data_IF_137899638569
#
_entry.id   IF_137899638569
#
_cell.length_a   1.000
_cell.length_b   1.000
_cell.length_c   1.000
_cell.angle_alpha   90.00
_cell.angle_beta   90.00
_cell.angle_gamma   90.00
#
_symmetry.space_group_name_H-M   'P 1'
#
loop_
_entity.id
_entity.type
_entity.pdbx_description
1 polymer ?
#
# COMPACT_ATOMS: atom_id res chain seq x y z
N UNK A 1 -23.26 6.02 -30.06
CA UNK A 1 -21.67 5.26 -30.52
C UNK A 1 -22.23 3.84 -28.77
N UNK A 2 -21.42 2.26 -29.74
CA UNK A 2 -21.64 1.66 -28.69
C UNK A 2 -21.22 1.96 -27.71
N UNK A 3 -21.55 1.59 -26.73
CA UNK A 3 -20.96 1.46 -25.24
C UNK A 3 -19.39 0.90 -24.70
N UNK A 4 -18.30 1.28 -24.58
CA UNK A 4 -16.93 0.51 -24.16
C UNK A 4 -17.39 0.50 -22.97
N UNK A 5 -16.33 -0.82 -22.78
CA UNK A 5 -16.19 -1.71 -21.64
C UNK A 5 -14.87 -1.19 -20.80
N UNK A 6 -15.14 -1.70 -19.55
CA UNK A 6 -13.64 -1.13 -18.60
C UNK A 6 -12.73 -2.27 -18.62
N UNK A 7 -11.74 -1.90 -18.13
CA UNK A 7 -11.15 -3.23 -17.82
C UNK A 7 -9.89 -2.49 -16.33
N UNK A 8 -9.89 -3.42 -15.37
CA UNK A 8 -9.45 -3.04 -13.83
C UNK A 8 -8.61 -3.72 -13.64
N UNK A 9 -7.19 -3.03 -13.33
CA UNK A 9 -6.06 -4.63 -12.65
C UNK A 9 -5.82 -4.08 -11.51
N UNK A 10 -5.37 -5.10 -10.65
CA UNK A 10 -4.53 -4.77 -9.34
C UNK A 10 -2.99 -5.04 -9.75
N UNK A 11 -2.15 -3.99 -9.12
CA UNK A 11 -0.64 -3.93 -9.52
C UNK A 11 0.43 -3.84 -8.34
N UNK A 12 1.50 -4.55 -8.19
CA UNK A 12 2.35 -4.72 -7.22
C UNK A 12 1.94 -5.38 -5.78
N UNK A 13 2.51 -5.09 -5.08
CA UNK A 13 2.10 -5.44 -3.27
C UNK A 13 0.92 -5.20 -3.16
N UNK A 14 -0.25 -5.88 -2.48
CA UNK A 14 -1.26 -5.87 -2.22
C UNK A 14 -1.28 -5.27 -0.77
N UNK A 15 -2.78 -4.03 -0.77
CA UNK A 15 -3.41 -3.82 0.34
C UNK A 15 -4.02 -4.85 1.45
N UNK A 16 -4.63 -4.62 2.71
CA UNK A 16 -5.79 -4.59 3.67
C UNK A 16 -6.91 -4.19 2.44
N UNK A 17 -7.02 -3.14 1.83
CA UNK A 17 -8.22 -2.32 1.32
C UNK A 17 -8.25 -2.04 -0.11
N UNK A 18 -7.35 -2.39 -0.56
CA UNK A 18 -6.83 -2.47 -2.22
C UNK A 18 -8.63 -3.00 -2.91
N UNK A 19 -9.08 -4.17 -2.19
CA UNK A 19 -10.13 -4.47 -3.15
C UNK A 19 -11.55 -3.64 -2.65
N UNK A 20 -11.27 -2.62 -1.45
CA UNK A 20 -12.16 -1.84 -1.57
C UNK A 20 -12.27 -0.33 -2.47
N UNK A 21 -10.98 0.07 -3.00
CA UNK A 21 -11.11 0.46 -4.50
C UNK A 21 -11.75 -0.20 -5.68
N UNK A 22 -11.35 -1.54 -5.35
CA UNK A 22 -11.96 -2.62 -6.70
C UNK A 22 -13.40 -2.52 -6.58
N UNK A 23 -14.29 -2.57 -4.90
CA UNK A 23 -15.47 -2.52 -4.98
C UNK A 23 -16.17 -1.40 -5.53
N UNK A 24 -15.52 -0.34 -5.31
CA UNK A 24 -15.83 1.41 -5.53
C UNK A 24 -16.08 1.53 -7.21
N UNK A 25 -14.89 0.77 -7.91
CA UNK A 25 -14.93 0.99 -9.33
C UNK A 25 -15.82 0.18 -9.62
N UNK A 26 -16.20 -1.18 -9.35
CA UNK A 26 -17.19 -2.03 -10.00
C UNK A 26 -18.22 -1.69 -9.65
N UNK A 27 -19.20 -1.32 -8.53
CA UNK A 27 -20.29 -0.82 -7.95
C UNK A 27 -20.24 0.58 -8.81
N UNK A 28 -19.59 1.46 -8.67
CA UNK A 28 -20.03 2.74 -9.83
C UNK A 28 -19.99 2.64 -11.30
N UNK A 29 -19.02 1.41 -12.00
CA UNK A 29 -19.25 0.94 -12.90
C UNK A 29 -20.80 0.49 -13.38
N UNK A 30 -21.56 -0.51 -12.07
CA UNK A 30 -22.29 -0.92 -12.80
C UNK A 30 -23.84 -0.02 -12.76
N UNK A 31 -23.47 1.11 -11.37
CA UNK A 31 -24.78 2.33 -11.30
C UNK A 31 -24.20 3.26 -12.67
N UNK A 32 -23.85 2.73 -13.75
CA UNK A 32 -23.41 3.69 -14.80
C UNK A 32 -23.59 2.96 -15.59
N UNK A 33 -24.15 1.71 -16.34
CA UNK A 33 -24.06 0.44 -17.17
C UNK A 33 -25.03 1.24 -18.57
N UNK A 34 -25.77 2.64 -18.30
CA UNK A 34 -26.12 3.11 -19.50
C UNK A 34 -25.04 3.97 -20.12
N UNK A 35 -24.06 4.02 -20.01
CA UNK A 35 -22.47 4.43 -20.04
C UNK A 35 -21.24 3.42 -19.94
N UNK A 36 -21.45 2.28 -19.19
CA UNK A 36 -20.11 1.83 -19.25
C UNK A 36 -20.81 0.38 -19.87
N UNK A 37 -19.99 -0.45 -20.88
CA UNK A 37 -20.59 -1.75 -20.83
C UNK A 37 -19.97 -2.92 -19.97
N UNK A 38 -19.38 -3.96 -19.96
CA UNK A 38 -18.94 -5.11 -19.33
C UNK A 38 -17.86 -4.27 -18.48
N UNK A 39 -17.67 -4.79 -17.28
CA UNK A 39 -16.18 -4.64 -16.56
C UNK A 39 -15.18 -5.92 -17.14
N UNK A 40 -14.04 -5.74 -17.33
CA UNK A 40 -13.25 -6.94 -17.04
C UNK A 40 -12.74 -6.81 -15.77
N UNK A 41 -11.97 -7.61 -15.32
CA UNK A 41 -10.51 -7.42 -14.76
C UNK A 41 -9.44 -8.50 -15.13
N UNK A 42 -8.11 -8.10 -14.79
CA UNK A 42 -6.75 -8.71 -15.50
C UNK A 42 -6.77 -10.21 -14.26
N UNK A 43 -6.82 -10.72 -14.72
CA UNK A 43 -6.04 -12.30 -13.92
C UNK A 43 -4.72 -12.14 -13.53
N UNK A 44 -4.29 -11.88 -12.20
CA UNK A 44 -2.94 -11.44 -11.65
C UNK A 44 -2.28 -9.99 -12.35
N UNK A 45 -3.11 -8.83 -12.69
CA UNK A 45 -2.54 -7.90 -12.67
C UNK A 45 -2.33 -7.53 -14.53
N UNK A 46 -1.59 -6.80 -15.08
CA UNK A 46 -1.48 -6.60 -16.19
C UNK A 46 -0.96 -8.09 -17.26
N UNK A 47 0.00 -8.40 -16.20
CA UNK A 47 -0.23 -10.09 -16.85
C UNK A 47 -1.49 -10.67 -17.31
N UNK A 48 -2.38 -10.92 -16.77
CA UNK A 48 -4.00 -10.92 -17.86
C UNK A 48 -4.29 -9.93 -18.70
N UNK A 49 -4.14 -8.35 -18.95
CA UNK A 49 -4.54 -8.19 -20.49
C UNK A 49 -3.37 -8.60 -20.89
N UNK A 50 -1.77 -8.47 -20.99
CA UNK A 50 -1.40 -9.40 -22.01
C UNK A 50 -0.85 -10.47 -22.29
N UNK A 51 -1.64 -11.60 -21.48
CA UNK A 51 -2.02 -13.13 -21.94
C UNK A 51 -3.51 -12.88 -22.14
N UNK A 52 -4.43 -12.29 -22.29
CA UNK A 52 -5.73 -11.92 -22.36
C UNK A 52 -6.52 -13.01 -21.41
N UNK A 53 -6.05 -13.34 -20.40
CA UNK A 53 -6.86 -13.87 -19.27
C UNK A 53 -7.47 -12.80 -18.24
N UNK A 54 -8.60 -12.22 -19.48
CA UNK A 54 -9.77 -11.48 -18.64
C UNK A 54 -10.93 -11.75 -17.87
N UNK A 55 -11.36 -11.99 -16.53
CA UNK A 55 -11.98 -12.15 -15.70
C UNK A 55 -13.06 -11.08 -16.35
N UNK A 56 -14.72 -12.08 -16.25
CA UNK A 56 -15.48 -11.31 -16.28
C UNK A 56 -16.57 -10.98 -15.15
N UNK A 57 -16.61 -9.86 -14.73
CA UNK A 57 -16.86 -9.32 -13.56
C UNK A 57 -18.54 -9.58 -13.43
N UNK A 58 -19.28 -8.96 -14.57
CA UNK A 58 -20.63 -9.37 -14.43
C UNK A 58 -21.09 -10.64 -14.34
N UNK A 59 -20.35 -11.61 -14.29
CA UNK A 59 -20.78 -13.11 -13.77
C UNK A 59 -20.58 -12.98 -11.67
N UNK A 60 -19.94 -12.18 -11.23
CA UNK A 60 -19.94 -12.10 -9.95
C UNK A 60 -20.91 -11.24 -9.73
N UNK A 61 -21.86 -12.04 -8.27
CA UNK A 61 -23.01 -11.71 -7.65
C UNK A 61 -22.53 -9.96 -6.77
N UNK A 62 -23.75 -9.24 -6.51
CA UNK A 62 -23.66 -7.83 -5.93
C UNK A 62 -22.90 -7.93 -4.54
N UNK A 63 -23.92 -9.27 -4.19
CA UNK A 63 -23.02 -9.50 -2.52
C UNK A 63 -21.54 -10.10 -2.06
N UNK A 64 -21.21 -10.65 -3.47
CA UNK A 64 -19.99 -10.45 -3.71
C UNK A 64 -18.86 -9.77 -3.76
N UNK A 65 -19.26 -8.57 -4.78
CA UNK A 65 -18.62 -7.64 -5.04
C UNK A 65 -18.85 -6.47 -3.57
N UNK A 66 -20.25 -6.26 -3.39
CA UNK A 66 -20.02 -5.94 -1.81
C UNK A 66 -19.17 -6.07 -0.53
N UNK A 67 -18.91 -7.82 -0.93
CA UNK A 67 -17.77 -8.21 0.33
C UNK A 67 -16.61 -8.00 -0.16
N UNK A 68 -15.99 -7.42 -1.53
CA UNK A 68 -14.35 -7.14 -1.61
C UNK A 68 -14.15 -5.79 -0.90
N UNK A 69 -14.84 -5.02 -0.17
CA UNK A 69 -15.12 -3.87 0.76
C UNK A 69 -14.49 -4.10 2.21
N UNK A 70 -14.76 -5.44 2.07
CA UNK A 70 -14.25 -6.03 3.65
C UNK A 70 -13.12 -7.46 3.38
N UNK A 71 -12.66 -7.48 1.91
CA UNK A 71 -11.64 -8.48 2.09
C UNK A 71 -10.06 -7.78 1.65
N UNK A 72 -9.02 -8.45 2.21
CA UNK A 72 -7.89 -8.26 2.07
C UNK A 72 -7.07 -8.83 1.01
N UNK A 73 -5.70 -8.25 0.69
CA UNK A 73 -5.24 -8.46 -1.01
C UNK A 73 -5.67 -8.27 -1.83
N UNK A 74 -5.44 -9.32 -3.20
CA UNK A 74 -5.58 -8.77 -4.39
C UNK A 74 -6.71 -10.03 -4.61
N UNK A 75 -7.75 -9.61 -4.84
CA UNK A 75 -9.13 -10.64 -5.34
C UNK A 75 -9.00 -11.11 -6.55
N UNK A 76 -8.23 -10.50 -7.37
CA UNK A 76 -8.29 -10.85 -9.08
C UNK A 76 -6.57 -11.35 -9.43
N UNK A 77 -5.67 -11.27 -8.00
CA UNK A 77 -4.47 -11.40 -8.19
C UNK A 77 -4.02 -10.24 -8.37
N UNK A 78 -2.57 -9.99 -8.05
CA UNK A 78 -1.59 -8.65 -9.07
C UNK A 78 -0.40 -9.63 -9.36
N UNK A 79 0.52 -8.64 -9.56
CA UNK A 79 2.07 -8.84 -10.01
C UNK A 79 2.90 -7.67 -9.69
N UNK A 80 4.47 -8.36 -9.91
CA UNK A 80 5.53 -7.40 -9.69
C UNK A 80 5.71 -6.90 -10.79
N UNK A 81 5.09 -7.07 -12.79
CA UNK A 81 5.79 -7.31 -14.07
C UNK A 81 5.80 -5.65 -14.28
N UNK A 82 6.87 -4.84 -14.36
CA UNK A 82 7.22 -3.98 -15.13
C UNK A 82 7.15 -3.82 -16.51
N UNK A 83 6.35 -2.97 -16.93
CA UNK A 83 6.27 -2.42 -18.13
C UNK A 83 7.06 -2.08 -18.71
N UNK A 84 8.56 -2.05 -19.68
CA UNK A 84 9.87 -1.50 -20.15
C UNK A 84 9.44 0.00 -20.28
N UNK A 85 10.02 0.47 -21.17
CA UNK A 85 10.02 2.15 -21.66
C UNK A 85 9.48 1.86 -23.07
N UNK A 86 8.47 2.28 -23.72
CA UNK A 86 8.04 2.16 -24.93
C UNK A 86 9.44 2.13 -25.94
N UNK A 87 10.37 2.55 -25.72
CA UNK A 87 12.04 2.34 -26.51
C UNK A 87 12.45 1.01 -26.25
N UNK A 88 12.27 0.26 -25.37
CA UNK A 88 13.08 -1.05 -24.41
C UNK A 88 11.74 -2.03 -25.07
N UNK A 89 10.58 -1.84 -24.81
CA UNK A 89 9.67 -2.85 -25.22
C UNK A 89 8.21 -2.14 -25.65
N UNK A 90 7.96 -1.25 -26.74
CA UNK A 90 6.92 -0.99 -27.39
C UNK A 90 5.43 -2.17 -27.45
N UNK A 91 6.14 -3.16 -27.61
CA UNK A 91 5.10 -4.37 -28.51
C UNK A 91 4.52 -5.04 -27.12
N UNK A 92 4.30 -4.47 -25.79
CA UNK A 92 3.93 -4.77 -24.60
C UNK A 92 2.46 -3.93 -24.67
N UNK A 93 2.75 -2.51 -25.09
CA UNK A 93 1.74 -1.41 -24.53
C UNK A 93 0.70 -2.06 -26.26
N UNK A 94 1.26 -2.08 -27.30
CA UNK A 94 0.73 -2.28 -28.51
C UNK A 94 -0.02 -3.42 -28.05
N UNK A 95 0.69 -4.73 -27.19
CA UNK A 95 -0.35 -6.20 -27.21
C UNK A 95 -1.68 -5.70 -26.57
N UNK A 96 -0.90 -4.71 -25.32
CA UNK A 96 -2.55 -4.40 -24.38
C UNK A 96 -3.07 -3.65 -25.27
N UNK A 97 -3.20 -2.54 -26.09
CA UNK A 97 -4.34 -1.85 -27.07
C UNK A 97 -4.59 -2.92 -28.04
N UNK A 98 -4.01 -3.67 -28.37
CA UNK A 98 -4.75 -5.20 -29.46
C UNK A 98 -5.90 -6.05 -28.39
N UNK A 99 -5.59 -6.18 -27.14
CA UNK A 99 -6.33 -6.89 -26.11
C UNK A 99 -7.72 -6.09 -26.28
N UNK A 100 -7.14 -4.86 -25.17
CA UNK A 100 -8.34 -4.09 -25.47
C UNK A 100 -9.17 -3.76 -26.26
N UNK A 101 -8.86 -3.35 -27.92
CA UNK A 101 -9.40 -3.20 -28.76
C UNK A 101 -10.18 -4.46 -29.10
N UNK A 102 -9.76 -5.74 -29.03
CA UNK A 102 -10.56 -7.02 -29.60
C UNK A 102 -11.91 -7.16 -28.38
N UNK A 103 -11.66 -6.91 -27.57
CA UNK A 103 -12.81 -6.10 -25.86
C UNK A 103 -13.50 -5.67 -25.42
N UNK A 104 -13.27 -4.41 -27.23
CA UNK A 104 -14.34 -3.11 -26.95
C UNK A 104 -14.32 -1.93 -25.79
N UNK A 105 -12.86 -2.69 -25.20
CA UNK A 105 -12.31 -1.55 -24.01
C UNK A 105 -11.91 -0.73 -23.82
N UNK A 106 -12.54 0.27 -23.56
CA UNK A 106 -12.26 1.92 -23.77
C UNK A 106 -12.06 2.33 -22.57
N UNK A 107 -11.89 2.38 -21.14
CA UNK A 107 -11.50 2.58 -20.07
C UNK A 107 -10.77 1.67 -19.26
N UNK A 108 -9.24 2.21 -19.21
CA UNK A 108 -8.56 1.53 -18.31
C UNK A 108 -8.27 1.99 -16.58
N UNK A 109 -8.35 1.14 -15.43
CA UNK A 109 -8.84 1.65 -14.22
C UNK A 109 -7.46 0.59 -13.98
N UNK A 110 -6.46 1.04 -13.73
CA UNK A 110 -4.88 0.71 -12.81
C UNK A 110 -4.51 0.94 -11.44
N UNK A 111 -4.92 0.32 -10.57
CA UNK A 111 -4.91 0.05 -9.33
C UNK A 111 -3.57 -0.20 -8.82
N UNK A 112 -2.46 0.45 -8.05
CA UNK A 112 -0.92 0.65 -8.34
C UNK A 112 -0.31 1.41 -7.72
N UNK A 113 0.98 2.10 -7.50
CA UNK A 113 1.60 2.53 -6.68
C UNK A 113 2.31 3.43 -8.18
N UNK A 114 3.44 4.19 -7.97
CA UNK A 114 4.05 4.92 -9.06
C UNK A 114 4.25 4.03 -10.56
N UNK A 115 4.83 2.96 -10.19
CA UNK A 115 5.00 2.59 -11.27
C UNK A 115 3.71 2.37 -12.33
N UNK A 116 2.77 2.12 -12.28
CA UNK A 116 0.90 1.80 -12.53
C UNK A 116 0.83 3.27 -12.67
N UNK A 117 1.03 4.73 -12.50
CA UNK A 117 0.63 5.99 -12.98
C UNK A 117 1.55 6.03 -14.39
N UNK A 118 2.68 5.95 -14.35
CA UNK A 118 3.31 5.67 -15.76
C UNK A 118 2.99 4.46 -16.92
N UNK A 119 2.18 3.38 -16.28
CA UNK A 119 1.86 2.84 -17.35
C UNK A 119 0.58 3.21 -18.23
N UNK A 120 -0.11 4.11 -17.06
CA UNK A 120 -1.38 4.25 -17.29
C UNK A 120 -1.18 5.72 -18.40
N UNK A 121 -0.24 6.59 -17.94
CA UNK A 121 -0.03 7.69 -18.69
C UNK A 121 0.95 7.23 -20.32
N UNK A 122 1.38 5.83 -20.10
CA UNK A 122 1.93 5.37 -21.75
C UNK A 122 0.86 4.82 -22.27
N UNK A 123 -0.27 4.16 -22.15
CA UNK A 123 -1.34 3.24 -22.36
C UNK A 123 -2.07 4.70 -22.79
N UNK A 124 -2.55 5.61 -22.12
CA UNK A 124 -3.00 6.75 -22.83
C UNK A 124 -2.37 7.32 -24.00
N UNK A 125 -1.43 7.76 -24.08
CA UNK A 125 -0.67 8.17 -25.06
C UNK A 125 -0.31 7.23 -26.51
N UNK A 126 -0.13 5.87 -26.15
CA UNK A 126 -0.03 5.40 -27.66
C UNK A 126 -1.00 4.83 -28.14
N UNK A 127 -2.63 4.73 -27.09
CA UNK A 127 -3.54 4.22 -27.53
C UNK A 127 -4.48 5.42 -28.74
N UNK A 128 -3.87 6.33 -28.40
CA UNK A 128 -4.23 7.61 -29.57
C UNK A 128 -3.66 7.70 -30.58
N UNK A 129 -2.37 7.48 -30.44
CA UNK A 129 -1.56 7.36 -32.20
C UNK A 129 -2.11 6.08 -32.54
N UNK A 130 -2.26 4.79 -32.05
CA UNK A 130 -3.00 3.64 -32.63
C UNK A 130 -4.36 3.62 -33.06
N UNK A 131 -5.27 5.16 -32.57
CA UNK A 131 -6.56 4.71 -33.58
C UNK A 131 -7.08 4.92 -32.46
N UNK A 132 -7.29 3.98 -31.41
CA UNK A 132 -8.29 3.42 -30.90
C UNK A 132 -8.10 4.19 -29.03
N UNK A 133 -8.13 5.38 -28.69
CA UNK A 133 -8.56 6.06 -27.64
C UNK A 133 -8.74 5.06 -26.73
N UNK A 134 -8.05 5.33 -25.60
CA UNK A 134 -8.12 4.41 -24.49
C UNK A 134 -7.81 5.82 -22.93
N UNK A 135 -9.19 5.71 -22.57
CA UNK A 135 -9.02 6.42 -20.99
C UNK A 135 -8.35 5.67 -19.83
N UNK A 136 -7.21 6.10 -19.79
CA UNK A 136 -6.68 5.63 -18.75
C UNK A 136 -6.47 6.49 -17.25
N UNK A 137 -6.84 6.14 -16.04
CA UNK A 137 -7.00 6.59 -14.90
C UNK A 137 -6.12 5.64 -13.91
N UNK A 138 -5.33 6.08 -13.05
CA UNK A 138 -4.89 5.25 -12.19
C UNK A 138 -5.51 5.72 -11.12
N UNK A 139 -5.51 4.83 -10.05
CA UNK A 139 -6.24 4.42 -8.92
C UNK A 139 -5.03 4.27 -8.04
N UNK A 140 -5.00 5.28 -6.84
CA UNK A 140 -3.84 5.49 -6.14
C UNK A 140 -3.41 4.09 -4.82
N UNK A 141 -2.58 3.68 -4.83
CA UNK A 141 -2.49 1.85 -3.42
C UNK A 141 -0.96 2.28 -3.79
N UNK A 142 -0.65 1.92 -2.31
CA UNK A 142 0.85 1.99 -1.75
C UNK A 142 0.81 2.11 -0.03
N UNK A 143 1.74 0.92 0.33
CA UNK A 143 1.18 1.04 1.63
C UNK A 143 2.71 1.98 2.49
N UNK A 144 2.94 1.97 1.43
CA UNK A 144 4.33 3.09 1.51
C UNK A 144 4.40 4.57 1.79
N UNK A 145 3.12 4.66 1.07
CA UNK A 145 2.55 6.61 1.41
C UNK A 145 3.20 7.60 0.55
N UNK A 146 3.88 6.94 -0.32
CA UNK A 146 4.97 7.27 -1.46
C UNK A 146 4.35 8.10 -2.32
N UNK A 147 3.24 8.09 -3.29
CA UNK A 147 2.05 8.86 -3.63
C UNK A 147 2.44 10.50 -4.17
N UNK A 148 2.97 11.23 -4.88
CA UNK A 148 2.66 12.76 -4.51
C UNK A 148 1.35 13.59 -4.71
N UNK A 149 0.94 14.47 -4.48
CA UNK A 149 -0.24 15.32 -4.32
C UNK A 149 -1.47 14.32 -3.79
N UNK A 150 -1.46 13.25 -3.16
CA UNK A 150 -2.44 12.71 -2.58
C UNK A 150 -2.04 13.10 -0.88
N UNK A 151 -2.99 13.00 0.24
CA UNK A 151 -2.25 13.64 1.41
C UNK A 151 -2.11 12.49 1.69
N UNK A 152 -2.73 11.32 1.86
CA UNK A 152 -2.22 9.81 2.00
C UNK A 152 -2.23 8.95 0.92
N UNK A 153 -2.00 7.67 1.52
CA UNK A 153 -2.56 6.31 -0.20
C UNK A 153 -3.46 5.63 0.55
N UNK A 154 -4.26 4.84 -0.12
CA UNK A 154 -5.13 3.98 0.27
C UNK A 154 -4.15 2.63 0.90
N UNK A 155 -4.45 2.45 1.51
CA UNK A 155 -3.30 1.18 2.29
C UNK A 155 -2.75 1.36 3.26
N UNK A 156 -2.14 2.55 3.32
CA UNK A 156 -1.29 3.07 4.15
C UNK A 156 -1.76 2.93 5.87
N UNK A 157 -3.36 3.85 5.75
CA UNK A 157 -4.01 4.04 7.38
C UNK A 157 -3.96 2.90 8.00
N UNK A 158 -4.45 1.56 6.98
CA UNK A 158 -4.56 0.14 7.95
C UNK A 158 -3.59 -0.54 8.23
N UNK A 159 -2.55 -0.01 7.18
CA UNK A 159 -1.01 -0.78 8.35
C UNK A 159 -0.15 0.19 9.05
N UNK A 160 -0.70 1.29 9.14
CA UNK A 160 -0.35 2.02 10.10
C UNK A 160 -1.15 1.84 11.68
N UNK A 161 -2.54 1.89 11.04
CA UNK A 161 -3.29 1.48 12.80
C UNK A 161 -2.85 -0.16 12.97
N UNK A 162 -2.58 -1.34 11.90
CA UNK A 162 -2.29 -2.47 12.14
C UNK A 162 -0.67 -2.38 13.45
N UNK A 163 0.15 -1.38 13.03
CA UNK A 163 1.35 -1.21 13.77
C UNK A 163 1.52 -0.65 14.93
N UNK A 164 0.55 0.39 15.23
CA UNK A 164 0.34 1.57 16.08
C UNK A 164 -0.40 -0.09 17.52
N UNK A 165 -1.16 -0.53 17.22
CA UNK A 165 -1.95 -1.54 17.93
C UNK A 165 -0.88 -2.91 18.52
N UNK A 166 -0.34 -3.36 16.86
CA UNK A 166 0.73 -4.82 17.77
C UNK A 166 1.62 -3.77 18.53
N UNK A 167 2.20 -2.42 18.13
CA UNK A 167 3.81 -2.26 19.32
C UNK A 167 2.79 -1.83 20.91
N UNK A 168 1.50 -1.46 20.57
CA UNK A 168 0.67 -1.04 21.95
C UNK A 168 0.51 -2.56 22.75
N UNK A 169 -0.02 -3.71 21.91
CA UNK A 169 -0.05 -4.54 22.52
C UNK A 169 1.35 -5.47 23.17
N UNK A 170 2.09 -5.27 22.40
CA UNK A 170 3.95 -5.74 22.32
C UNK A 170 4.52 -5.11 23.60
N UNK A 171 4.03 -3.76 23.89
CA UNK A 171 4.58 -2.84 25.35
C UNK A 171 3.83 -3.13 26.20
N UNK A 172 2.61 -3.80 26.00
CA UNK A 172 1.73 -4.32 27.43
C UNK A 172 2.72 -5.71 28.63
N UNK A 173 2.87 -6.32 26.94
CA UNK A 173 3.72 -7.73 27.29
C UNK A 173 4.99 -7.46 27.98
N UNK A 174 5.93 -7.18 27.31
CA UNK A 174 6.84 -6.51 27.43
C UNK A 174 7.68 -6.11 29.03
N UNK A 175 6.18 -4.75 29.15
CA UNK A 175 6.13 -4.38 30.66
C UNK A 175 5.54 -5.11 31.49
N UNK A 176 4.81 -6.28 31.75
CA UNK A 176 4.77 -6.99 32.27
C UNK A 176 5.37 -8.00 32.99
N UNK A 177 6.75 -8.62 31.81
CA UNK A 177 7.90 -9.27 32.08
C UNK A 177 8.84 -8.75 32.35
N UNK A 178 9.37 -7.61 32.46
CA UNK A 178 10.92 -6.88 32.39
C UNK A 178 11.52 -6.49 33.68
N UNK A 179 10.59 -7.26 34.77
CA UNK A 179 11.06 -7.24 35.96
C UNK A 179 12.45 -8.50 36.13
N UNK A 180 12.00 -9.05 35.43
CA UNK A 180 12.85 -10.74 35.96
C UNK A 180 13.01 -11.34 34.26
N UNK A 181 12.68 -11.12 33.20
CA UNK A 181 12.96 -11.98 31.85
C UNK A 181 12.75 -10.44 30.66
N UNK A 182 11.80 -10.34 30.28
CA UNK A 182 12.55 -9.81 28.50
C UNK A 182 12.44 -8.15 29.33
N UNK A 183 13.57 -7.61 28.65
CA UNK A 183 14.12 -6.01 28.55
C UNK A 183 13.22 -5.73 27.78
N UNK A 184 13.78 -6.38 26.50
CA UNK A 184 13.54 -5.03 25.15
C UNK A 184 12.71 -6.24 24.06
N UNK A 185 12.33 -5.56 23.64
CA UNK A 185 10.92 -5.67 22.61
C UNK A 185 11.40 -5.15 21.17
N UNK A 186 11.46 -5.61 19.82
CA UNK A 186 11.74 -5.08 18.43
C UNK A 186 10.87 -5.69 17.78
N UNK A 187 9.90 -4.65 17.06
CA UNK A 187 8.93 -4.96 15.97
C UNK A 187 9.71 -4.57 14.71
N UNK A 188 9.80 -5.45 13.79
CA UNK A 188 10.24 -5.14 12.16
C UNK A 188 9.42 -5.24 11.55
N UNK A 189 9.05 -4.04 10.83
CA UNK A 189 7.93 -3.62 9.83
C UNK A 189 8.07 -2.89 8.50
N UNK A 190 7.83 -3.12 7.31
CA UNK A 190 7.77 -2.82 5.95
C UNK A 190 8.11 -1.00 6.06
N UNK A 191 8.61 -1.05 4.92
CA UNK A 191 9.18 0.76 4.51
C UNK A 191 10.70 0.92 3.97
N UNK A 192 10.84 0.71 2.97
CA UNK A 192 12.09 0.62 2.06
C UNK A 192 13.10 1.63 2.09
N UNK A 193 12.00 2.90 1.55
CA UNK A 193 12.34 4.17 0.81
C UNK A 193 12.21 5.03 2.28
N UNK A 194 11.08 5.09 2.85
CA UNK A 194 10.32 5.88 3.88
C UNK A 194 9.50 5.41 4.83
N UNK A 195 10.13 5.92 5.83
CA UNK A 195 9.86 5.69 7.50
C UNK A 195 8.28 5.75 8.06
N UNK A 196 7.30 6.10 6.75
CA UNK A 196 6.09 6.37 7.63
C UNK A 196 5.50 5.11 8.00
N UNK A 197 5.60 3.88 8.18
CA UNK A 197 5.25 3.24 8.33
C UNK A 197 5.59 2.78 9.98
N UNK A 198 6.69 2.63 10.16
CA UNK A 198 7.79 3.22 11.18
C UNK A 198 6.97 4.08 12.04
N UNK A 199 6.95 5.04 11.80
CA UNK A 199 6.22 6.39 12.28
C UNK A 199 5.20 5.78 12.95
N UNK A 200 4.25 4.97 12.45
CA UNK A 200 2.86 4.54 13.04
C UNK A 200 3.11 4.24 14.26
N UNK A 201 4.01 3.31 14.27
CA UNK A 201 4.23 3.06 15.81
C UNK A 201 4.38 3.63 16.92
N UNK A 202 5.01 4.87 16.80
CA UNK A 202 5.09 6.17 17.99
C UNK A 202 2.74 6.56 18.49
N UNK A 203 2.16 6.54 17.17
CA UNK A 203 0.65 6.31 17.59
C UNK A 203 0.12 5.05 18.64
N UNK A 204 1.08 4.04 18.99
CA UNK A 204 0.50 3.28 20.37
C UNK A 204 0.96 3.98 21.44
N UNK A 205 1.70 5.48 21.39
CA UNK A 205 2.28 6.18 22.44
C UNK A 205 0.70 7.05 23.07
N UNK A 206 0.19 7.15 24.10
CA UNK A 206 -1.44 7.80 24.31
C UNK A 206 -1.15 8.54 25.35
N UNK A 207 0.31 8.56 26.38
CA UNK A 207 0.97 9.62 27.59
C UNK A 207 2.06 9.20 27.41
N UNK A 208 2.76 10.80 27.54
CA UNK A 208 4.58 11.04 27.63
C UNK A 208 4.92 9.89 28.46
N UNK A 209 6.15 9.22 27.82
CA UNK A 209 6.78 7.82 28.35
C UNK A 209 6.16 6.97 27.68
N UNK A 210 5.44 6.41 27.02
CA UNK A 210 4.71 5.30 26.82
C UNK A 210 5.53 4.92 25.48
N UNK A 211 5.54 3.72 25.30
CA UNK A 211 6.06 2.75 24.20
C UNK A 211 5.64 3.04 22.91
N UNK A 212 6.54 2.84 21.73
CA UNK A 212 7.71 2.69 21.36
C UNK A 212 8.55 3.66 22.29
N UNK A 213 10.03 3.59 22.77
CA UNK A 213 10.87 4.45 23.07
C UNK A 213 11.53 4.98 21.87
N UNK A 214 11.78 4.11 21.04
CA UNK A 214 12.98 3.82 19.61
C UNK A 214 12.12 4.05 18.91
N UNK A 215 11.77 4.54 17.12
CA UNK A 215 11.61 4.30 16.39
C UNK A 215 12.95 4.42 14.99
N UNK A 216 13.16 3.17 14.62
CA UNK A 216 14.74 3.30 13.18
C UNK A 216 13.86 3.85 12.27
N UNK A 217 14.17 4.98 11.56
CA UNK A 217 13.89 5.72 10.23
C UNK A 217 14.95 4.96 9.41
N UNK A 218 13.97 4.84 7.78
CA UNK A 218 15.36 5.10 6.67
C UNK A 218 15.94 6.02 6.34
N UNK A 219 15.14 7.16 6.90
CA UNK A 219 15.88 8.81 6.67
C UNK A 219 16.55 9.31 7.90
N UNK A 220 16.86 8.36 8.41
CA UNK A 220 18.35 8.36 9.61
C UNK A 220 19.06 7.58 9.91
N UNK A 221 20.03 8.15 9.38
CA UNK A 221 21.24 7.55 9.24
C UNK A 221 21.79 6.42 10.87
N UNK A 222 21.56 4.88 10.91
CA UNK A 222 21.77 4.34 12.11
C UNK A 222 23.18 4.62 12.68
N UNK A 223 23.41 4.80 14.11
CA UNK A 223 24.44 5.37 14.84
C UNK A 223 24.32 3.91 15.96
N UNK A 224 25.13 3.16 16.25
CA UNK A 224 25.35 2.39 16.80
C UNK A 224 25.16 2.74 18.53
N UNK A 225 26.53 3.60 18.51
CA UNK A 225 26.45 4.10 19.76
C UNK A 225 25.15 4.84 20.64
N UNK A 226 24.56 5.71 19.68
CA UNK A 226 23.77 6.68 19.97
C UNK A 226 22.53 5.66 20.21
N UNK A 227 22.52 4.72 19.67
CA UNK A 227 21.47 3.60 19.72
C UNK A 227 21.42 2.56 21.02
N UNK A 228 22.57 2.17 20.80
CA UNK A 228 22.81 1.54 22.64
C UNK A 228 22.77 1.79 23.46
N UNK A 229 23.20 3.14 23.61
CA UNK A 229 22.67 4.25 24.67
C UNK A 229 22.02 4.18 24.97
N UNK A 230 20.84 5.00 23.90
CA UNK A 230 19.31 5.30 24.38
C UNK A 230 18.59 3.80 24.71
N UNK A 231 18.71 2.80 24.10
CA UNK A 231 18.46 1.41 24.69
C UNK A 231 18.67 1.58 26.41
N UNK A 232 19.88 1.85 26.85
CA UNK A 232 20.08 1.07 27.84
C UNK A 232 19.76 2.56 29.11
N UNK A 233 19.63 3.68 28.39
CA UNK A 233 18.95 4.23 29.29
C UNK A 233 17.51 4.53 29.54
N UNK A 234 16.87 4.10 28.65
CA UNK A 234 15.55 3.48 28.71
C UNK A 234 15.03 2.65 29.52
N UNK A 235 15.73 1.15 29.94
CA UNK A 235 15.54 -0.07 30.09
C UNK A 235 16.00 0.74 31.68
N UNK A 236 16.78 1.50 32.28
CA UNK A 236 17.51 1.74 33.11
C UNK A 236 16.60 2.76 33.57
N UNK A 237 15.64 3.50 33.02
CA UNK A 237 14.48 4.08 33.68
C UNK A 237 13.32 3.59 33.75
N UNK A 238 12.39 2.90 32.59
CA UNK A 238 11.18 2.20 32.71
C UNK A 238 11.23 0.72 33.11
N UNK A 239 12.68 0.25 32.78
CA UNK A 239 12.89 -1.56 32.71
C UNK A 239 12.62 -2.10 32.24
N UNK A 240 12.13 -1.72 30.88
CA UNK A 240 12.14 -2.33 29.59
C UNK A 240 12.24 -1.23 28.82
N UNK A 241 12.32 -1.49 26.87
CA UNK A 241 12.84 -1.02 26.11
C UNK A 241 11.85 -1.50 24.92
N UNK A 242 10.94 -0.82 23.82
CA UNK A 242 10.29 -1.41 22.76
C UNK A 242 10.55 -0.47 21.40
N UNK A 243 10.98 -1.14 20.32
CA UNK A 243 12.03 -0.33 19.19
C UNK A 243 10.78 -0.73 18.04
N UNK A 244 10.74 0.24 17.44
CA UNK A 244 9.68 -0.29 16.16
C UNK A 244 10.90 0.04 15.22
N UNK A 245 11.44 -0.84 14.13
CA UNK A 245 12.63 -0.44 13.33
C UNK A 245 11.84 -0.66 11.55
N UNK A 246 12.17 0.29 10.70
CA UNK A 246 11.72 0.02 9.31
C UNK A 246 13.06 -1.25 8.66
N UNK A 247 12.51 -2.11 7.76
CA UNK A 247 13.23 -3.13 7.21
C UNK A 247 14.13 -2.13 6.35
N UNK A 248 13.82 -0.84 5.67
CA UNK A 248 14.81 0.15 5.49
C UNK A 248 16.14 1.07 6.68
N UNK A 249 15.80 0.46 7.18
CA UNK A 249 17.37 1.31 7.97
C UNK A 249 18.23 1.30 7.80
N UNK A 250 19.77 2.06 7.64
CA UNK A 250 19.98 2.68 7.01
C UNK A 250 21.77 3.13 7.47
N UNK A 251 22.82 2.45 7.63
CA UNK A 251 24.08 3.45 7.54
C UNK A 251 24.22 4.51 7.42
N UNK A 252 25.10 5.30 7.55
CA UNK A 252 25.26 7.01 7.03
C UNK A 252 26.31 7.00 5.88
N UNK A 253 25.94 5.55 4.87
CA UNK A 253 27.00 5.38 3.94
C UNK A 253 26.12 4.33 3.14
N UNK A 254 24.67 4.73 3.19
CA UNK A 254 23.62 4.41 2.78
C UNK A 254 23.30 2.77 2.47
N UNK A 255 24.49 2.15 3.43
CA UNK A 255 24.15 0.80 3.27
C UNK A 255 23.30 0.25 4.21
N UNK A 256 22.24 -0.48 3.79
CA UNK A 256 20.92 -1.37 4.27
C UNK A 256 21.84 -2.20 6.11
N UNK A 257 21.13 -1.71 7.08
CA UNK A 257 21.46 -2.04 8.23
C UNK A 257 21.31 -3.71 8.57
N UNK A 258 20.32 -4.39 7.20
CA UNK A 258 20.58 -5.95 7.68
C UNK A 258 20.22 -5.89 5.41
N UNK A 259 20.84 -7.09 5.61
CA UNK A 259 20.20 -7.43 3.45
C UNK A 259 20.27 -8.86 3.76
N UNK A 260 18.38 -8.82 3.51
CA UNK A 260 18.60 -10.72 2.62
C UNK A 260 19.21 -11.25 1.99
N UNK A 261 20.26 -11.04 1.72
CA UNK A 261 21.08 -11.48 0.43
C UNK A 261 20.74 -11.56 -0.66
N UNK A 262 19.51 -11.44 -1.02
CA UNK A 262 19.03 -12.06 -2.59
C UNK A 262 18.12 -10.59 -3.13
N UNK A 263 17.56 -10.86 -4.76
CA UNK A 263 17.42 -9.64 -5.20
C UNK A 263 16.23 -9.98 -5.84
N UNK A 264 15.30 -9.23 -6.10
CA UNK A 264 13.75 -9.33 -6.38
C UNK A 264 14.03 -9.05 -7.87
N UNK A 265 12.53 -9.41 -8.34
CA UNK A 265 12.12 -9.15 -10.49
C UNK A 265 12.35 -7.44 -10.86
N UNK A 266 12.20 -6.66 -9.88
CA UNK A 266 12.69 -5.46 -9.90
C UNK A 266 14.14 -4.82 -9.92
N UNK A 267 14.98 -5.92 -9.25
CA UNK A 267 16.47 -5.84 -8.73
C UNK A 267 16.71 -4.44 -7.91
N UNK A 268 15.46 -5.38 -6.66
CA UNK A 268 16.17 -4.74 -5.43
C UNK A 268 16.60 -5.70 -4.32
N UNK A 269 17.30 -5.49 -3.94
CA UNK A 269 17.52 -6.57 -3.14
C UNK A 269 16.67 -6.72 -1.92
N UNK A 270 16.93 -7.89 -1.66
CA UNK A 270 15.27 -8.17 -0.92
C UNK A 270 15.98 -7.65 1.03
N UNK A 271 15.15 -6.88 1.33
CA UNK A 271 15.06 -6.51 2.98
C UNK A 271 14.43 -7.64 4.26
N UNK A 272 14.87 -7.29 4.76
CA UNK A 272 15.04 -8.16 5.94
C UNK A 272 15.65 -8.61 6.96
N UNK A 273 15.55 -8.66 8.40
CA UNK A 273 15.74 -9.19 8.97
C UNK A 273 17.24 -8.15 9.64
N UNK A 274 16.01 -6.78 10.41
CA UNK A 274 16.41 -5.52 10.84
C UNK A 274 16.51 -6.12 12.71
N UNK A 275 15.18 -6.61 12.60
CA UNK A 275 15.04 -7.15 13.87
C UNK A 275 16.11 -8.13 14.71
N UNK A 276 16.47 -9.65 13.76
CA UNK A 276 17.04 -9.95 14.69
C UNK A 276 18.85 -9.42 14.65
N UNK A 277 19.39 -8.75 13.94
CA UNK A 277 20.34 -7.80 13.64
C UNK A 277 20.42 -7.23 15.37
N UNK A 278 19.66 -6.21 14.91
CA UNK A 278 19.55 -5.30 16.36
C UNK A 278 19.43 -6.21 17.87
N UNK A 279 18.37 -6.79 17.71
CA UNK A 279 18.57 -8.13 18.78
C UNK A 279 19.96 -8.94 19.24
N UNK A 280 20.60 -9.08 18.53
CA UNK A 280 21.71 -9.48 18.74
C UNK A 280 23.18 -8.45 19.01
N UNK A 281 22.57 -7.33 18.18
CA UNK A 281 23.70 -6.27 18.89
C UNK A 281 23.34 -5.54 20.15
N UNK A 282 22.30 -5.96 20.96
CA UNK A 282 22.01 -5.07 22.18
C UNK A 282 21.96 -6.17 22.92
N UNK A 283 22.14 -7.35 22.80
CA UNK A 283 22.72 -8.61 23.49
C UNK A 283 24.30 -8.76 23.89
N UNK A 284 24.98 -8.57 22.43
CA UNK A 284 26.11 -8.45 22.71
C UNK A 284 26.98 -7.74 23.59
N UNK A 285 26.68 -6.23 23.64
CA UNK A 285 26.62 -5.15 23.99
C UNK A 285 25.82 -4.98 25.35
N UNK A 286 25.06 -5.20 25.45
CA UNK A 286 24.20 -4.37 27.31
C UNK A 286 24.22 -5.98 27.61
N UNK A 287 24.05 -6.89 27.13
CA UNK A 287 23.64 -8.20 28.11
C UNK A 287 22.13 -8.49 28.18
N UNK A 288 21.11 -7.51 27.54
CA UNK A 288 19.75 -7.87 27.56
C UNK A 288 18.75 -8.69 26.80
N UNK A 289 18.16 -9.40 27.60
CA UNK A 289 17.23 -10.03 26.95
C UNK A 289 16.41 -9.18 26.41
N UNK A 290 15.88 -10.49 25.28
CA UNK A 290 15.37 -9.42 24.01
C UNK A 290 14.13 -10.62 23.80
N UNK A 291 12.62 -10.06 23.20
CA UNK A 291 12.31 -10.39 21.87
C UNK A 291 12.23 -10.11 20.62
N UNK A 292 11.65 -10.30 19.55
CA UNK A 292 11.53 -9.52 18.63
C UNK A 292 10.62 -10.14 17.47
N UNK A 293 9.90 -9.70 16.96
CA UNK A 293 8.72 -10.09 16.06
C UNK A 293 8.37 -9.60 14.39
N UNK A 294 8.78 -10.01 12.90
CA UNK A 294 8.75 -9.44 11.78
C UNK A 294 7.16 -9.76 11.10
N UNK A 295 6.65 -8.28 11.08
CA UNK A 295 5.04 -8.38 10.38
C UNK A 295 5.00 -8.87 9.37
N UNK A 296 5.97 -8.87 8.35
CA UNK A 296 6.36 -8.88 6.95
C UNK A 296 4.56 -8.95 6.63
N UNK A 297 3.91 -9.83 6.13
CA UNK A 297 2.84 -9.67 5.13
C UNK A 297 1.52 -9.50 6.21
N UNK A 298 1.03 -10.03 7.17
CA UNK A 298 0.39 -9.77 8.52
C UNK A 298 0.17 -8.09 8.32
N UNK A 299 1.15 -6.88 8.30
CA UNK A 299 0.31 -5.84 8.82
C UNK A 299 -0.62 -5.30 7.33
N UNK A 300 0.21 -5.55 6.09
CA UNK A 300 -0.52 -5.35 5.10
C UNK A 300 -1.58 -6.38 4.28
N UNK A 301 -1.87 -7.17 5.12
CA UNK A 301 -3.31 -8.03 5.23
C UNK A 301 -4.33 -8.25 6.00
N UNK A 302 -3.73 -6.89 7.82
CA UNK A 302 -4.68 -6.88 8.48
C UNK A 302 -6.02 -6.36 8.16
N UNK A 303 -6.86 -6.59 7.52
CA UNK A 303 -8.25 -5.91 7.17
C UNK A 303 -9.24 -6.59 8.48
N UNK A 304 -8.85 -7.50 9.34
CA UNK A 304 -9.28 -7.58 10.33
C UNK A 304 -9.56 -6.42 11.36
N UNK A 305 -8.51 -5.55 11.54
CA UNK A 305 -8.30 -4.43 12.25
C UNK A 305 -8.11 -3.32 11.21
N UNK A 306 -8.83 -2.84 10.44
CA UNK A 306 -8.07 -1.86 9.28
C UNK A 306 -8.82 -0.73 9.54
N UNK A 307 -8.37 0.34 9.53
CA UNK A 307 -8.90 1.68 9.84
C UNK A 307 -10.20 2.10 8.54
N UNK A 308 -10.86 2.66 9.50
CA UNK A 308 -12.56 2.95 8.72
C UNK A 308 -12.25 4.03 7.81
N UNK A 309 -11.05 4.82 8.18
CA UNK A 309 -10.73 6.01 7.38
C UNK A 309 -10.37 5.56 6.17
N UNK A 310 -9.24 4.82 5.91
CA UNK A 310 -8.65 4.24 5.00
C UNK A 310 -8.98 3.55 4.42
N UNK A 311 -10.35 2.39 5.12
CA UNK A 311 -11.69 2.07 3.56
C UNK A 311 -12.84 2.80 3.08
N UNK A 312 -12.51 4.16 3.68
CA UNK A 312 -13.32 4.78 3.20
C UNK A 312 -12.98 5.54 1.82
N UNK A 313 -11.78 5.79 2.01
CA UNK A 313 -10.91 6.69 0.97
C UNK A 313 -10.34 6.11 0.27
N UNK A 314 -10.24 4.38 -0.13
CA UNK A 314 -9.73 3.83 -0.80
C UNK A 314 -11.23 3.23 -1.26
N UNK A 315 -12.27 3.05 -0.74
CA UNK A 315 -13.42 3.05 -1.86
C UNK A 315 -13.97 4.16 -2.54
N UNK A 316 -13.79 5.87 -2.04
CA UNK A 316 -14.18 6.55 -2.41
C UNK A 316 -13.26 6.97 -3.91
N UNK A 317 -11.99 6.45 -3.72
CA UNK A 317 -10.74 6.63 -4.87
C UNK A 317 -11.37 5.79 -6.31
N UNK A 318 -11.73 4.59 -5.91
CA UNK A 318 -12.34 3.84 -6.65
C UNK A 318 -13.58 4.30 -7.24
N UNK A 319 -14.10 4.59 -6.99
CA UNK A 319 -15.65 5.50 -7.28
C UNK A 319 -15.08 6.64 -8.16
N UNK A 320 -14.60 7.86 -7.19
CA UNK A 320 -14.06 8.40 -8.05
C UNK A 320 -13.47 8.27 -9.49
N UNK A 321 -12.25 7.39 -9.97
CA UNK A 321 -11.96 6.88 -10.56
C UNK A 321 -12.92 6.47 -12.35
N UNK A 322 -14.03 6.11 -11.82
CA UNK A 322 -14.90 5.79 -12.58
C UNK A 322 -16.03 7.04 -12.80
N UNK A 323 -16.27 7.94 -12.02
CA UNK A 323 -16.72 9.29 -12.50
C UNK A 323 -16.26 10.03 -13.29
N UNK A 324 -14.81 10.50 -12.58
CA UNK A 324 -13.60 11.51 -13.53
C UNK A 324 -13.68 10.69 -14.82
N UNK A 325 -13.38 9.32 -15.29
CA UNK A 325 -13.79 9.13 -16.89
C UNK A 325 -14.66 9.77 -17.60
N UNK A 326 -16.16 9.21 -16.83
CA UNK A 326 -16.96 9.34 -17.44
C UNK A 326 -17.33 10.98 -17.68
N UNK A 327 -17.11 11.90 -16.26
CA UNK A 327 -16.70 13.40 -16.82
C UNK A 327 -15.11 13.68 -18.27
N UNK A 328 -14.99 12.29 -19.18
CA UNK A 328 -13.99 13.07 -19.75
C UNK A 328 -12.63 13.05 -19.70
N UNK A 329 -12.26 12.73 -18.17
CA UNK A 329 -10.64 12.87 -17.82
C UNK A 329 -10.35 11.80 -18.58
N UNK A 330 -8.87 11.95 -18.57
CA UNK A 330 -7.89 11.04 -18.53
C UNK A 330 -6.28 11.75 -18.54
N UNK A 331 -5.60 10.49 -17.99
CA UNK A 331 -4.28 10.51 -17.81
C UNK A 331 -4.28 11.09 -16.49
N UNK A 332 -5.15 10.98 -15.48
CA UNK A 332 -5.32 11.30 -14.21
C UNK A 332 -4.87 10.29 -12.87
N UNK A 333 -5.09 11.12 -11.77
CA UNK A 333 -5.01 10.03 -10.33
C UNK A 333 -6.17 10.68 -9.51
N UNK A 334 -6.97 9.92 -9.33
CA UNK A 334 -8.04 10.79 -7.69
C UNK A 334 -7.03 11.02 -6.74
N UNK A 335 -7.13 12.04 -6.16
CA UNK A 335 -6.16 12.15 -4.74
C UNK A 335 -7.22 12.43 -3.40
N UNK A 336 -6.72 11.97 -2.45
CA UNK A 336 -7.33 12.34 -1.10
C UNK A 336 -6.83 13.76 -1.09
N UNK A 337 -7.43 14.88 -0.41
CA UNK A 337 -7.43 15.96 0.20
C UNK A 337 -7.56 16.41 1.12
N UNK A 338 -6.90 16.32 1.93
CA UNK A 338 -6.91 16.68 3.37
C UNK A 338 -7.80 18.40 3.09
N UNK A 339 -8.90 18.58 4.08
CA UNK A 339 -9.77 19.77 4.25
C UNK A 339 -8.79 20.69 5.34
N UNK A 340 -9.24 21.96 5.45
CA UNK A 340 -8.47 22.46 5.88
C UNK A 340 -9.32 23.43 7.09
N UNK A 341 -8.97 22.26 8.56
CA UNK A 341 -9.78 22.33 9.48
C UNK A 341 -8.99 21.93 10.56
N UNK A 342 -9.52 22.41 11.93
CA UNK A 342 -9.60 22.03 13.02
C UNK A 342 -10.00 20.46 13.45
N UNK A 343 -10.76 20.27 12.34
CA UNK A 343 -11.48 18.49 12.57
C UNK A 343 -10.80 17.93 11.37
N UNK A 344 -10.60 16.60 11.54
CA UNK A 344 -9.97 15.82 10.11
C UNK A 344 -11.19 15.84 9.11
N UNK A 345 -11.06 16.17 8.31
CA UNK A 345 -11.89 16.52 6.90
C UNK A 345 -11.08 15.86 5.49
N UNK A 346 -11.61 14.93 4.68
CA UNK A 346 -11.05 15.23 3.54
C UNK A 346 -12.13 14.89 2.29
N UNK A 347 -11.82 15.31 0.95
CA UNK A 347 -12.39 15.70 -0.19
C UNK A 347 -11.24 14.44 -1.42
N UNK A 348 -12.30 14.40 -2.55
CA UNK A 348 -11.29 14.00 -3.91
C UNK A 348 -11.29 14.82 -4.60
N UNK A 349 -9.47 15.05 -4.68
CA UNK A 349 -9.15 15.42 -5.78
C UNK A 349 -9.09 15.20 -7.19
N UNK A 350 -7.91 15.45 -8.23
CA UNK A 350 -6.98 15.04 -9.15
C UNK A 350 -5.83 15.48 -9.38
N UNK A 351 -4.85 14.67 -9.90
CA UNK A 351 -3.56 15.02 -10.16
C UNK A 351 -3.24 14.41 -11.33
N UNK A 352 -2.82 15.15 -12.19
CA UNK A 352 -1.88 14.68 -13.69
C UNK A 352 -1.08 13.70 -13.70
N UNK A 353 -1.00 12.53 -14.30
CA UNK A 353 -0.28 11.41 -13.93
C UNK A 353 1.25 11.95 -14.69
N UNK A 354 1.30 12.77 -14.92
CA UNK A 354 2.62 13.27 -15.67
C UNK A 354 3.42 13.87 -14.25
N UNK A 355 2.67 14.77 -13.50
CA UNK A 355 3.32 15.09 -11.97
C UNK A 355 3.21 13.83 -11.01
N UNK A 356 2.72 12.55 -11.41
CA UNK A 356 3.00 11.89 -10.33
C UNK A 356 3.56 10.86 -10.74
N UNK A 357 3.63 10.09 -12.13
CA UNK A 357 4.40 9.22 -12.38
C UNK A 357 5.96 9.39 -12.14
N UNK A 358 6.81 8.82 -11.66
CA UNK A 358 8.30 8.26 -11.18
C UNK A 358 8.69 9.54 -10.12
N UNK A 359 8.15 10.03 -9.17
CA UNK A 359 8.13 10.67 -8.27
C UNK A 359 7.77 10.39 -6.99
N UNK A 360 8.51 10.17 -5.65
CA UNK A 360 8.11 9.87 -4.40
C UNK A 360 7.77 10.68 -3.33
N UNK A 361 6.96 10.62 -2.45
CA UNK A 361 7.10 11.35 -1.34
C UNK A 361 7.33 10.68 0.04
N UNK A 362 8.53 11.57 0.48
CA UNK A 362 9.57 11.16 1.45
C UNK A 362 9.01 11.46 3.03
N UNK A 363 9.27 10.59 3.63
CA UNK A 363 8.76 11.53 4.99
C UNK A 363 9.44 13.03 5.20
N UNK A 364 8.44 13.90 5.42
CA UNK A 364 9.18 15.46 6.14
C UNK A 364 10.28 15.58 7.32
N UNK A 365 10.87 15.76 7.32
CA UNK A 365 12.13 15.84 8.70
C UNK A 365 11.74 16.68 9.99
N UNK A 366 10.40 17.21 9.63
CA UNK A 366 9.75 18.10 10.48
C UNK A 366 9.05 17.21 11.25
N UNK A 367 8.91 15.84 11.09
CA UNK A 367 8.25 14.71 11.70
C UNK A 367 8.90 13.57 12.19
N UNK A 368 10.17 13.75 12.38
CA UNK A 368 11.12 13.43 12.76
C UNK A 368 11.60 13.86 14.48
N UNK A 369 11.43 13.57 15.07
CA UNK A 369 12.32 14.13 16.63
C UNK A 369 13.88 14.54 16.49
N UNK A 370 13.75 15.49 17.20
CA UNK A 370 15.38 15.98 17.27
C UNK A 370 16.81 14.80 17.27
N UNK A 371 16.31 14.04 18.16
CA UNK A 371 17.17 12.80 18.79
C UNK A 371 17.11 11.63 17.73
N UNK A 372 16.20 11.54 16.59
CA UNK A 372 16.19 10.98 15.67
C UNK A 372 14.98 9.52 15.98
N UNK A 373 15.18 9.50 16.97
CA UNK A 373 14.16 8.07 17.57
C UNK A 373 12.59 7.89 17.86
N UNK A 374 11.78 9.28 17.10
CA UNK A 374 10.62 9.32 17.69
C UNK A 374 10.04 10.19 16.62
N UNK A 375 8.21 10.77 16.58
CA UNK A 375 8.23 11.92 15.90
C UNK A 375 7.57 13.04 16.55
N UNK A 376 7.58 14.06 15.89
CA UNK A 376 7.00 15.55 16.21
C UNK A 376 5.64 15.03 16.20
N UNK A 377 4.76 16.48 17.24
CA UNK A 377 3.35 16.52 16.85
C UNK A 377 2.78 16.90 15.80
N UNK A 378 4.01 17.46 14.86
CA UNK A 378 3.67 18.04 13.42
C UNK A 378 3.49 16.32 12.39
N UNK A 379 4.44 15.39 13.16
CA UNK A 379 3.88 14.31 12.70
C UNK A 379 3.04 13.57 13.17
N UNK A 380 2.58 13.32 14.33
CA UNK A 380 1.23 12.80 14.81
C UNK A 380 0.10 13.12 14.31
N UNK A 381 0.43 14.78 14.54
CA UNK A 381 -1.35 15.31 13.78
C UNK A 381 -1.19 15.21 12.56
N UNK A 382 -0.42 14.69 11.54
CA UNK A 382 -0.33 14.01 10.05
C UNK A 382 -1.34 12.51 10.06
N UNK A 383 -0.76 11.65 10.81
CA UNK A 383 -0.75 10.39 11.01
C UNK A 383 -1.95 10.22 11.84
N UNK A 384 -2.41 10.60 13.01
CA UNK A 384 -3.50 9.81 14.06
C UNK A 384 -4.40 10.07 13.01
N UNK A 385 -4.99 11.11 12.38
CA UNK A 385 -6.47 10.73 11.63
C UNK A 385 -6.41 9.94 10.66
N UNK A 386 -5.51 9.11 9.97
CA UNK A 386 -5.25 8.12 9.52
C UNK A 386 -5.65 6.79 9.69
N UNK A 387 -5.16 6.55 11.23
CA UNK A 387 -5.87 5.44 11.81
C UNK A 387 -7.36 5.09 11.96
N UNK A 388 -8.25 6.56 12.24
CA UNK A 388 -9.49 6.63 12.95
C UNK A 388 -10.55 5.60 12.89
N UNK A 389 -10.97 5.13 13.94
CA UNK A 389 -12.60 3.91 13.33
C UNK A 389 -12.10 2.71 13.07
N UNK A 390 -12.91 2.05 13.48
CA UNK A 390 -12.76 0.46 13.15
C UNK A 390 -14.22 0.01 11.81
N UNK A 391 -13.20 -0.05 11.05
CA UNK A 391 -14.29 -1.00 9.65
C UNK A 391 -13.90 -2.75 10.26
N UNK A 392 -14.62 -3.62 11.24
CA UNK A 392 -14.19 -4.89 10.93
C UNK A 392 -15.51 -5.45 9.92
N UNK A 393 -14.73 -6.68 9.52
CA UNK A 393 -15.29 -7.40 8.76
C UNK A 393 -16.16 -8.45 9.34
N UNK A 394 -17.14 -9.20 8.59
CA UNK A 394 -18.42 -10.04 9.31
C UNK A 394 -17.70 -11.08 9.22
N UNK A 395 -17.90 -12.07 10.65
CA UNK A 395 -17.07 -13.25 10.93
C UNK A 395 -18.24 -14.32 10.95
N UNK A 396 -17.25 -15.01 10.64
CA UNK A 396 -18.23 -16.60 10.67
C UNK A 396 -17.01 -17.74 11.23
N UNK A 397 -17.39 -18.76 12.10
CA UNK A 397 -16.42 -19.68 12.83
C UNK A 397 -15.65 -18.88 13.53
N UNK A 398 -15.48 -17.79 13.86
CA UNK A 398 -14.69 -17.42 14.80
C UNK A 398 -13.80 -16.65 14.11
N UNK A 399 -13.54 -16.70 12.92
CA UNK A 399 -12.87 -15.81 11.70
C UNK A 399 -13.54 -15.04 10.40
N UNK A 400 -12.56 -13.83 10.19
CA UNK A 400 -13.16 -13.34 9.12
C UNK A 400 -13.55 -13.87 7.82
N UNK A 401 -15.43 -13.34 7.48
CA UNK A 401 -15.69 -14.08 6.29
C UNK A 401 -15.58 -12.96 4.85
N UNK A 402 -14.14 -14.11 4.29
CA UNK A 402 -13.80 -12.88 3.24
C UNK A 402 -14.63 -13.69 2.02
N UNK A 403 -14.68 -12.25 0.65
CA UNK A 403 -15.17 -12.89 -0.52
C UNK A 403 -14.32 -13.76 -1.29
N UNK A 404 -15.20 -14.60 -2.01
CA UNK A 404 -15.20 -15.69 -2.79
C UNK A 404 -15.79 -15.64 -4.07
N UNK A 405 -14.45 -15.18 -4.82
CA UNK A 405 -15.09 -14.89 -6.64
C UNK A 405 -15.08 -15.88 -6.97
N UNK A 406 -15.95 -15.71 -7.99
CA UNK A 406 -16.21 -16.97 -9.44
C UNK A 406 -14.59 -16.77 -10.59
N UNK A 407 -14.21 -15.80 -10.72
CA UNK A 407 -13.23 -15.45 -11.19
C UNK A 407 -13.83 -16.23 -12.72
N UNK A 408 -14.85 -16.15 -13.80
CA UNK A 408 -14.78 -16.79 -14.77
C UNK A 408 -13.95 -15.79 -15.46
N UNK A 409 -13.23 -16.69 -16.83
CA UNK A 409 -12.46 -15.98 -18.24
C UNK A 409 -13.11 -15.97 -18.89
N UNK A 410 -12.97 -14.83 -19.75
CA UNK A 410 -13.71 -14.57 -21.06
C UNK A 410 -12.91 -15.17 -21.92
N UNK A 411 -13.64 -15.81 -23.41
CA UNK A 411 -13.03 -16.36 -24.46
C UNK A 411 -12.20 -15.57 -25.01
N UNK A 412 -11.09 -15.90 -25.42
CA UNK A 412 -10.03 -15.43 -26.24
C UNK A 412 -10.67 -15.09 -27.57
N UNK A 413 -10.11 -14.15 -27.79
CA UNK A 413 -10.08 -13.27 -29.32
C UNK A 413 -8.98 -13.25 -30.52
N UNK A 414 -7.81 -13.02 -29.79
CA UNK A 414 -6.62 -13.15 -30.59
C UNK A 414 -6.14 -14.55 -30.74
N UNK A 415 -5.43 -14.59 -32.03
CA UNK A 415 -4.93 -15.86 -32.02
C UNK A 415 -3.19 -16.56 -31.77
N UNK A 416 -2.86 -14.79 -31.44
CA UNK A 416 -1.06 -14.81 -30.92
C UNK A 416 -1.36 -14.94 -29.35
N UNK A 417 -0.68 -15.66 -28.94
CA UNK A 417 0.03 -15.99 -27.36
C UNK A 417 0.82 -14.35 -27.08
N UNK A 418 0.62 -14.11 -26.56
CA UNK A 418 1.84 -13.21 -26.09
C UNK A 418 3.21 -14.02 -25.61
N UNK A 419 4.55 -13.99 -26.68
CA UNK A 419 5.57 -14.34 -25.68
C UNK A 419 6.58 -12.85 -25.38
N UNK A 420 6.78 -12.87 -24.20
CA UNK A 420 7.16 -11.85 -23.94
C UNK A 420 8.55 -11.86 -23.71
#
# INVERSE_FOLDING_TARGET
MSKKNAFYAQSGGVTAVINASACGVIEAAREHSDKIGHVYAGRNGILGALHEELIDVNEESVETIAALRHTPSGAFGSCRYKLKSLEENRAEYERLIEVFKAHDIGYFFYNGGGDSADTCLKVSQLSETMGYPIQAIHIPKTVDNDLPHTDNCPGFGSVAKYVAVSTMEAALDVASMCATSTKVFILEVMGRHAGWIAAAGALAQQEEGDAPHIILFPEVAFDKDKFLKKVQDTVDEKGYCVIVASEGAQYADGTFLADAGTTDAFGHKQLGGVAPTLANMIKAELGLKYHWALADYLQRAARHIASATDVSQAYAVGRAAVEKALEGKNAIMPCIVRDQGPEYGWSIGEAPLSEVANVEKMMPKEYISEDGFGITEAGRDYLLPLIQGEDYPPFKNGVPQYAKLKKVLVDKKLEDGFKG
#
